data_IF_812871381597
#
_entry.id   IF_812871381597
#
_cell.length_a   1.000
_cell.length_b   1.000
_cell.length_c   1.000
_cell.angle_alpha   90.00
_cell.angle_beta   90.00
_cell.angle_gamma   90.00
#
_symmetry.space_group_name_H-M   'P 1'
#
loop_
_entity.id
_entity.type
_entity.pdbx_description
1 polymer ?
#
# COMPACT_ATOMS: atom_id res chain seq x y z
N UNK A 1 -69.39 3.16 -63.75
CA UNK A 1 -68.76 3.04 -63.08
C UNK A 1 -67.81 3.36 -63.04
N UNK A 2 -67.46 4.38 -61.80
CA UNK A 2 -66.43 4.48 -61.10
C UNK A 2 -65.51 3.85 -60.18
N UNK A 3 -64.13 3.74 -60.53
CA UNK A 3 -63.33 2.85 -59.32
C UNK A 3 -62.66 3.98 -58.58
N UNK A 4 -63.33 3.94 -57.49
CA UNK A 4 -61.88 4.76 -56.68
C UNK A 4 -60.96 3.87 -55.82
N UNK A 5 -59.35 4.23 -56.20
CA UNK A 5 -58.72 3.36 -55.49
C UNK A 5 -57.93 4.09 -54.11
N UNK A 6 -57.97 3.15 -53.00
CA UNK A 6 -57.47 3.69 -51.53
C UNK A 6 -55.90 4.06 -51.72
N UNK A 7 -55.51 5.45 -51.06
CA UNK A 7 -54.31 5.55 -50.59
C UNK A 7 -53.99 5.13 -49.43
N UNK A 8 -53.33 4.12 -48.59
CA UNK A 8 -52.61 3.94 -47.52
C UNK A 8 -51.65 4.64 -47.59
N UNK A 9 -51.23 5.66 -46.28
CA UNK A 9 -50.60 6.36 -45.86
C UNK A 9 -49.66 5.15 -45.21
N UNK A 10 -47.98 5.20 -45.39
CA UNK A 10 -47.12 4.49 -44.30
C UNK A 10 -46.47 5.53 -43.14
N UNK A 11 -46.91 6.07 -42.42
CA UNK A 11 -46.61 6.81 -41.48
C UNK A 11 -45.17 5.97 -40.69
N UNK A 12 -43.75 6.68 -41.26
CA UNK A 12 -42.58 6.21 -40.71
C UNK A 12 -42.32 6.54 -39.14
N UNK A 13 -42.31 5.65 -38.34
CA UNK A 13 -41.93 5.82 -36.86
C UNK A 13 -40.69 5.77 -36.76
N UNK A 14 -39.96 7.17 -36.62
CA UNK A 14 -38.27 7.53 -36.27
C UNK A 14 -37.89 6.75 -35.01
N UNK A 15 -37.02 5.93 -34.67
CA UNK A 15 -36.61 5.92 -33.15
C UNK A 15 -35.59 6.56 -32.94
N UNK A 16 -35.35 7.85 -32.46
CA UNK A 16 -34.55 8.65 -31.99
C UNK A 16 -33.84 7.33 -30.51
N UNK A 17 -33.11 6.70 -30.84
CA UNK A 17 -32.01 6.22 -29.80
C UNK A 17 -31.12 7.43 -29.55
N UNK A 18 -32.01 8.24 -27.97
CA UNK A 18 -31.04 8.69 -27.37
C UNK A 18 -30.37 7.51 -26.67
N UNK A 19 -28.81 7.91 -26.94
CA UNK A 19 -27.98 7.29 -26.48
C UNK A 19 -27.59 8.49 -24.76
N UNK A 20 -27.96 7.47 -23.45
CA UNK A 20 -27.72 8.39 -22.37
C UNK A 20 -26.39 8.22 -22.10
N UNK A 21 -25.80 9.45 -22.38
CA UNK A 21 -24.92 9.59 -21.81
C UNK A 21 -24.79 9.77 -19.76
N UNK A 22 -24.22 8.47 -19.30
CA UNK A 22 -24.18 8.34 -18.11
C UNK A 22 -22.72 8.77 -18.14
N UNK A 23 -22.88 9.83 -17.29
CA UNK A 23 -21.37 10.20 -16.47
C UNK A 23 -20.77 9.14 -15.60
N UNK A 24 -20.01 8.23 -16.17
CA UNK A 24 -19.00 7.56 -15.22
C UNK A 24 -18.93 8.19 -13.87
N UNK A 25 -19.42 8.65 -13.08
CA UNK A 25 -19.34 9.05 -11.28
C UNK A 25 -19.59 8.58 -10.82
N UNK A 26 -20.25 7.56 -10.31
CA UNK A 26 -20.09 6.57 -9.37
C UNK A 26 -18.76 5.82 -8.79
N UNK A 27 -18.72 6.16 -7.64
CA UNK A 27 -17.37 5.61 -7.21
C UNK A 27 -17.47 3.97 -6.89
N UNK A 28 -16.39 3.61 -7.18
CA UNK A 28 -16.60 2.06 -7.18
C UNK A 28 -16.23 1.51 -5.81
N UNK A 29 -17.29 0.95 -5.08
CA UNK A 29 -17.99 0.33 -4.12
C UNK A 29 -17.63 -1.11 -4.00
N UNK A 30 -17.13 -1.82 -2.64
CA UNK A 30 -17.12 -3.25 -3.08
C UNK A 30 -16.17 -3.91 -1.63
N UNK A 31 -16.08 -5.10 -1.45
CA UNK A 31 -15.50 -5.70 -0.71
C UNK A 31 -14.73 -6.53 -1.49
N UNK A 32 -13.13 -6.80 -1.09
CA UNK A 32 -12.13 -7.54 -1.21
C UNK A 32 -11.94 -8.82 0.06
N UNK A 33 -11.97 -9.60 -0.08
CA UNK A 33 -11.91 -10.80 0.70
C UNK A 33 -9.90 -11.26 0.68
N UNK A 34 -9.47 -10.85 1.78
CA UNK A 34 -7.35 -10.61 2.29
C UNK A 34 -7.39 -11.78 3.43
N UNK A 35 -7.11 -12.88 2.84
CA UNK A 35 -6.79 -13.84 3.99
C UNK A 35 -7.99 -15.03 4.30
N UNK A 36 -9.16 -14.77 3.76
CA UNK A 36 -10.54 -14.90 4.20
C UNK A 36 -11.50 -13.62 5.22
N UNK A 37 -10.84 -12.50 5.34
CA UNK A 37 -11.35 -11.33 6.00
C UNK A 37 -11.34 -10.78 4.88
N UNK A 38 -12.79 -10.11 5.13
CA UNK A 38 -13.28 -8.87 4.12
C UNK A 38 -12.43 -7.44 4.55
N UNK A 39 -12.05 -6.89 3.55
CA UNK A 39 -11.88 -5.54 3.30
C UNK A 39 -12.82 -4.85 2.44
N UNK A 40 -13.23 -3.67 3.46
CA UNK A 40 -14.32 -3.22 2.45
C UNK A 40 -13.77 -1.86 1.58
N UNK A 41 -14.13 -1.19 0.65
CA UNK A 41 -13.50 0.19 -0.03
C UNK A 41 -14.44 1.09 -0.87
N UNK A 42 -14.25 2.42 -1.36
CA UNK A 42 -15.04 2.81 -2.17
C UNK A 42 -14.17 3.89 -2.44
N UNK A 43 -14.13 3.47 -4.11
CA UNK A 43 -12.68 4.45 -4.63
C UNK A 43 -13.30 5.75 -5.59
N UNK A 44 -13.12 6.43 -5.38
CA UNK A 44 -13.86 7.77 -6.73
C UNK A 44 -12.98 7.88 -7.99
N UNK A 45 -13.70 7.68 -8.81
CA UNK A 45 -12.90 7.78 -10.40
C UNK A 45 -12.02 7.09 -10.60
N UNK A 46 -11.65 5.86 -10.03
CA UNK A 46 -11.17 4.78 -10.51
C UNK A 46 -11.88 3.58 -10.35
N UNK A 47 -11.39 2.67 -10.76
CA UNK A 47 -11.94 1.65 -10.44
C UNK A 47 -11.05 0.25 -9.63
N UNK A 48 -11.79 -0.53 -8.48
CA UNK A 48 -10.54 -1.47 -7.83
C UNK A 48 -10.30 -2.74 -8.95
N UNK A 49 -9.23 -3.28 -8.59
CA UNK A 49 -8.60 -4.75 -9.42
C UNK A 49 -8.43 -5.47 -8.44
N UNK A 50 -7.34 -5.18 -7.30
CA UNK A 50 -7.30 -6.24 -6.16
C UNK A 50 -6.37 -5.45 -5.02
N UNK A 51 -7.08 -6.32 -3.81
CA UNK A 51 -6.10 -6.19 -2.55
C UNK A 51 -5.84 -6.90 -2.28
N UNK A 52 -4.19 -6.95 -1.42
CA UNK A 52 -3.95 -8.74 -1.26
C UNK A 52 -2.44 -8.00 0.12
N UNK A 53 -2.34 -8.78 0.88
CA UNK A 53 -1.18 -8.78 1.51
C UNK A 53 0.16 -8.87 1.08
N UNK A 54 1.18 -8.04 1.09
CA UNK A 54 2.55 -9.05 0.69
C UNK A 54 2.82 -9.87 1.71
N UNK A 55 3.68 -11.19 1.13
CA UNK A 55 4.10 -12.60 1.67
C UNK A 55 5.41 -12.08 2.44
N UNK A 56 5.90 -11.22 2.39
CA UNK A 56 7.37 -10.80 2.97
C UNK A 56 7.34 -9.74 3.46
N UNK A 57 6.24 -8.80 3.54
CA UNK A 57 6.11 -7.16 4.12
C UNK A 57 4.94 -7.36 4.99
N UNK A 58 4.82 -6.53 6.28
CA UNK A 58 3.80 -5.54 6.67
C UNK A 58 3.07 -4.69 5.84
N UNK A 59 2.88 -5.17 4.92
CA UNK A 59 2.05 -4.65 3.94
C UNK A 59 1.04 -4.86 3.32
N UNK A 60 -0.09 -4.04 2.54
CA UNK A 60 -1.64 -4.14 2.07
C UNK A 60 -1.08 -3.40 0.91
N UNK A 61 -1.15 -4.14 -0.41
CA UNK A 61 -1.13 -3.95 -1.38
C UNK A 61 -2.31 -3.64 -2.08
N UNK A 62 -2.85 -2.77 -2.85
CA UNK A 62 -3.99 -2.42 -3.70
C UNK A 62 -3.43 -1.66 -5.62
N UNK A 63 -4.41 -2.82 -5.94
CA UNK A 63 -4.29 -2.23 -7.43
C UNK A 63 -5.21 -1.70 -7.85
N UNK A 64 -5.49 -0.79 -8.58
CA UNK A 64 -6.23 0.06 -9.02
C UNK A 64 -5.88 0.63 -10.47
N UNK A 65 -7.15 0.86 -11.25
CA UNK A 65 -7.39 1.70 -12.61
C UNK A 65 -8.16 3.31 -12.80
N UNK A 66 -7.13 3.99 -12.54
CA UNK A 66 -7.86 4.81 -12.07
C UNK A 66 -8.13 6.08 -13.54
N UNK A 67 -9.37 6.78 -13.71
CA UNK A 67 -9.80 7.41 -14.45
C UNK A 67 -9.59 9.46 -14.16
N UNK A 68 -9.49 9.88 -13.55
CA UNK A 68 -9.03 11.28 -12.86
C UNK A 68 -8.53 10.96 -10.99
N UNK A 69 -8.44 12.51 -10.93
CA UNK A 69 -7.85 12.73 -9.40
C UNK A 69 -8.85 11.90 -8.80
N UNK A 70 -8.51 11.51 -7.57
CA UNK A 70 -9.95 10.83 -6.87
C UNK A 70 -9.24 10.41 -5.65
N UNK A 71 -10.22 9.79 -4.42
CA UNK A 71 -9.73 9.50 -3.08
C UNK A 71 -10.50 7.61 -3.10
N UNK A 72 -9.50 6.60 -2.13
CA UNK A 72 -9.79 5.98 -1.67
C UNK A 72 -10.24 6.00 -0.07
N UNK A 73 -11.57 5.34 0.30
CA UNK A 73 -11.50 5.23 1.50
C UNK A 73 -11.65 3.75 1.85
N UNK A 74 -10.52 3.29 2.28
CA UNK A 74 -10.25 1.76 2.74
C UNK A 74 -10.66 1.87 4.00
N UNK A 75 -11.11 0.61 4.53
CA UNK A 75 -11.95 0.11 5.78
C UNK A 75 -10.53 -1.26 6.16
N UNK A 76 -9.86 -1.05 7.02
CA UNK A 76 -8.85 -2.53 7.44
C UNK A 76 -9.07 -2.67 8.77
N UNK A 77 -8.92 -4.17 8.50
CA UNK A 77 -9.56 -4.99 9.86
C UNK A 77 -8.21 -5.08 10.07
N UNK A 78 -7.84 -4.67 11.91
CA UNK A 78 -6.67 -4.62 12.20
C UNK A 78 -5.92 -6.19 12.33
N UNK A 79 -6.46 -7.15 12.22
CA UNK A 79 -6.42 -8.36 12.14
C UNK A 79 -5.36 -8.81 11.22
N UNK A 80 -5.88 -8.06 10.01
CA UNK A 80 -5.25 -8.17 8.61
C UNK A 80 -4.07 -6.98 8.34
N UNK A 81 -4.25 -5.88 8.86
CA UNK A 81 -3.04 -5.07 9.21
C UNK A 81 -3.51 -3.89 9.99
N UNK A 82 -2.08 -3.80 10.90
CA UNK A 82 -2.16 -2.84 11.74
C UNK A 82 -0.79 -1.69 12.07
N UNK A 83 -0.86 -0.70 12.43
CA UNK A 83 0.06 0.34 13.45
C UNK A 83 0.31 0.29 14.33
N UNK A 84 0.95 -0.14 15.36
CA UNK A 84 0.79 0.22 16.45
C UNK A 84 2.15 0.56 16.51
N UNK A 85 2.20 1.29 18.25
CA UNK A 85 3.03 1.58 18.80
C UNK A 85 3.01 1.23 20.35
N UNK A 86 3.54 0.41 20.85
CA UNK A 86 3.48 -0.75 22.08
C UNK A 86 2.08 -0.89 22.42
N UNK A 87 0.88 -0.11 23.28
CA UNK A 87 -0.40 0.06 23.17
C UNK A 87 -1.09 0.29 22.82
N UNK A 88 -0.44 2.06 22.05
CA UNK A 88 -0.86 2.63 21.10
C UNK A 88 -1.34 2.73 19.54
N UNK A 89 -2.20 3.41 19.12
CA UNK A 89 -2.68 3.25 17.99
C UNK A 89 -1.50 4.46 17.37
N UNK A 90 -0.69 3.78 16.16
CA UNK A 90 0.74 4.69 15.51
C UNK A 90 0.29 4.69 14.07
N UNK A 91 0.86 5.54 13.13
CA UNK A 91 0.17 6.01 12.07
C UNK A 91 0.57 5.00 11.36
N UNK A 92 0.44 4.54 10.13
CA UNK A 92 0.42 3.81 8.78
C UNK A 92 1.16 5.02 7.91
N UNK A 93 2.38 4.10 6.94
CA UNK A 93 2.82 4.58 5.89
C UNK A 93 2.27 4.13 4.61
N UNK A 94 2.04 5.68 3.83
CA UNK A 94 0.85 5.26 2.71
C UNK A 94 2.24 5.59 1.73
N UNK A 95 2.21 4.77 0.46
CA UNK A 95 2.83 5.07 -0.98
C UNK A 95 1.69 4.84 -1.84
N UNK A 96 1.84 5.80 -2.77
CA UNK A 96 0.99 5.89 -3.75
C UNK A 96 1.75 6.12 -5.27
N UNK A 97 1.60 4.87 -5.89
CA UNK A 97 2.84 4.39 -7.19
C UNK A 97 4.10 4.95 -6.34
N UNK A 98 4.38 4.69 -5.39
CA UNK A 98 5.49 4.63 -4.83
C UNK A 98 6.27 5.89 -4.48
N UNK A 99 5.69 6.68 -4.43
CA UNK A 99 5.85 8.27 -3.33
C UNK A 99 4.90 7.91 -1.95
N UNK A 100 5.33 8.92 -0.82
CA UNK A 100 4.91 8.80 0.41
C UNK A 100 3.99 9.65 -0.16
N UNK A 101 2.77 9.51 0.28
CA UNK A 101 1.39 10.22 0.46
C UNK A 101 0.58 10.19 2.04
N UNK A 102 0.08 11.68 2.32
CA UNK A 102 -0.70 11.75 3.16
C UNK A 102 -2.23 10.96 2.84
N UNK A 103 -2.53 10.64 4.41
CA UNK A 103 -3.82 10.28 4.02
C UNK A 103 -4.74 10.66 5.47
N UNK A 104 -6.00 10.67 5.51
CA UNK A 104 -7.13 10.60 6.61
C UNK A 104 -7.23 10.02 7.07
N UNK A 105 -7.21 9.48 8.59
CA UNK A 105 -8.06 8.57 9.49
C UNK A 105 -9.28 8.49 9.70
N UNK A 106 -10.34 8.49 9.10
CA UNK A 106 -11.75 8.47 9.03
C UNK A 106 -12.17 8.01 10.28
N UNK A 107 -12.12 7.09 10.89
CA UNK A 107 -12.31 5.77 12.25
C UNK A 107 -11.19 4.79 12.32
N UNK A 108 -11.17 5.17 13.78
CA UNK A 108 -10.29 4.22 14.11
C UNK A 108 -11.33 3.44 15.24
N UNK A 109 -11.05 1.94 15.59
CA UNK A 109 -11.64 0.72 16.53
C UNK A 109 -11.28 0.08 16.81
N UNK A 110 -11.66 -0.49 17.82
CA UNK A 110 -10.58 -1.04 18.53
C UNK A 110 -10.65 -3.03 17.50
N UNK A 111 -11.38 -2.90 16.42
CA UNK A 111 -11.27 -3.82 15.18
C UNK A 111 -10.69 -3.69 13.78
N UNK A 112 -10.95 -2.17 13.29
CA UNK A 112 -11.12 -1.74 12.46
C UNK A 112 -10.40 -0.54 12.04
N UNK A 113 -9.31 0.31 11.36
CA UNK A 113 -9.06 1.46 10.90
C UNK A 113 -9.49 1.63 9.20
N UNK A 114 -10.05 2.90 9.09
CA UNK A 114 -10.99 4.00 7.84
C UNK A 114 -9.66 4.89 7.24
N UNK A 115 -9.10 4.57 6.25
CA UNK A 115 -8.25 5.34 6.07
C UNK A 115 -8.94 6.34 4.01
N UNK A 116 -8.65 7.43 4.17
CA UNK A 116 -9.00 7.90 3.26
C UNK A 116 -7.64 8.36 2.34
N UNK A 117 -7.49 7.94 1.43
CA UNK A 117 -5.97 8.21 1.06
C UNK A 117 -6.36 9.31 -0.47
N UNK A 118 -5.88 10.16 -0.91
CA UNK A 118 -5.73 10.77 -2.58
C UNK A 118 -4.99 10.18 -3.34
N UNK A 119 -5.31 10.31 -4.65
CA UNK A 119 -4.88 9.37 -5.62
C UNK A 119 -4.44 10.60 -6.65
N UNK A 120 -3.63 10.27 -8.00
CA UNK A 120 -3.90 11.27 -9.28
C UNK A 120 -4.48 10.46 -10.54
N UNK A 121 -4.98 10.97 -11.39
CA UNK A 121 -5.22 10.39 -12.90
C UNK A 121 -3.51 9.57 -13.02
N UNK A 122 -3.43 8.26 -13.69
CA UNK A 122 -2.28 7.38 -13.69
C UNK A 122 -1.57 6.52 -12.60
N UNK A 123 -2.13 7.01 -11.30
CA UNK A 123 -1.14 6.31 -10.32
C UNK A 123 -2.26 4.83 -10.18
N UNK A 124 -1.76 3.97 -10.02
CA UNK A 124 -1.92 2.45 -10.31
C UNK A 124 -1.78 1.10 -9.27
N UNK A 125 -1.44 1.77 -8.07
CA UNK A 125 -0.28 1.13 -7.02
C UNK A 125 -0.63 2.16 -5.55
N UNK A 126 -1.68 1.53 -4.77
CA UNK A 126 -1.31 2.08 -3.60
C UNK A 126 -0.51 0.93 -1.95
N UNK A 127 0.47 1.51 -1.34
CA UNK A 127 1.27 0.50 -0.54
C UNK A 127 0.49 0.64 1.04
N UNK A 128 -0.04 0.55 1.78
CA UNK A 128 -0.19 0.57 3.34
C UNK A 128 0.87 0.03 3.65
N UNK A 129 1.22 0.28 4.48
CA UNK A 129 2.36 -0.09 5.71
C UNK A 129 1.94 -0.03 6.79
N UNK A 130 2.36 -1.04 7.82
CA UNK A 130 2.29 -1.34 9.01
C UNK A 130 3.32 -1.81 9.79
N UNK A 131 2.83 -2.34 11.09
CA UNK A 131 3.83 -3.09 12.16
C UNK A 131 3.26 -4.58 12.18
N UNK A 132 2.32 -4.53 12.06
CA UNK A 132 1.77 -5.97 12.24
C UNK A 132 0.67 -6.48 10.82
N UNK A 133 1.32 -7.65 10.57
CA UNK A 133 -0.21 -8.18 9.26
C UNK A 133 -0.73 -9.65 9.52
N UNK A 134 -1.49 -9.67 8.94
CA UNK A 134 -1.92 -11.49 8.55
C UNK A 134 -0.97 -12.42 7.78
N UNK A 135 0.33 -12.54 8.09
CA UNK A 135 1.43 -13.46 7.44
C UNK A 135 1.31 -14.39 7.89
N UNK A 136 0.82 -15.67 7.25
CA UNK A 136 1.33 -17.01 7.96
C UNK A 136 2.43 -17.51 7.80
N UNK A 137 3.06 -16.52 6.62
CA UNK A 137 4.95 -16.98 6.01
C UNK A 137 5.87 -16.24 6.58
N UNK A 138 5.50 -15.13 7.92
CA UNK A 138 6.39 -14.41 8.36
C UNK A 138 6.79 -15.54 9.92
N UNK A 139 7.68 -16.38 9.24
CA UNK A 139 8.10 -16.97 10.40
C UNK A 139 8.52 -16.37 11.49
N UNK A 140 7.78 -16.69 12.81
CA UNK A 140 8.43 -15.90 13.68
C UNK A 140 9.43 -16.45 14.66
N UNK A 141 11.09 -16.30 13.23
CA UNK A 141 12.13 -16.37 14.02
C UNK A 141 12.31 -15.49 14.67
N UNK A 142 12.35 -15.20 15.64
CA UNK A 142 13.14 -14.11 16.90
C UNK A 142 13.87 -13.42 15.65
N UNK A 143 13.88 -12.57 15.13
CA UNK A 143 15.07 -11.88 15.04
C UNK A 143 15.40 -10.74 16.11
N UNK A 144 17.09 -11.39 16.46
CA UNK A 144 17.44 -10.34 17.50
C UNK A 144 18.51 -9.89 16.90
N UNK A 145 18.55 -8.25 16.61
CA UNK A 145 19.83 -7.58 16.11
C UNK A 145 20.30 -7.42 17.67
N UNK A 146 21.44 -7.56 17.56
CA UNK A 146 22.34 -6.87 18.75
C UNK A 146 22.45 -5.70 19.23
N UNK A 147 21.95 -5.11 20.28
CA UNK A 147 22.02 -3.59 20.82
C UNK A 147 22.75 -2.35 20.42
N UNK A 148 23.72 -2.85 19.97
CA UNK A 148 24.90 -2.11 19.75
C UNK A 148 24.91 -1.25 18.22
N UNK A 149 24.17 -2.42 17.30
CA UNK A 149 23.59 -1.91 15.77
C UNK A 149 22.99 -0.56 15.98
N UNK A 150 21.73 -0.55 16.89
CA UNK A 150 20.52 0.94 16.83
C UNK A 150 21.25 2.22 17.18
N UNK A 151 22.47 2.41 17.37
CA UNK A 151 23.49 3.43 17.45
C UNK A 151 24.16 4.18 15.58
N UNK A 152 23.92 3.22 14.55
CA UNK A 152 24.06 3.17 13.17
C UNK A 152 22.69 3.97 12.92
N UNK A 153 21.42 3.32 13.50
CA UNK A 153 20.40 3.55 12.97
C UNK A 153 19.89 4.84 13.25
N UNK A 154 20.23 5.06 14.55
CA UNK A 154 20.22 6.51 15.21
C UNK A 154 20.99 7.85 14.47
N UNK A 155 22.20 7.21 13.97
CA UNK A 155 22.78 8.14 12.98
C UNK A 155 22.15 8.59 11.87
N UNK A 156 22.18 7.63 10.87
CA UNK A 156 21.34 7.66 10.04
C UNK A 156 19.93 8.62 10.04
N UNK A 157 19.31 8.13 10.78
CA UNK A 157 18.17 8.47 11.16
C UNK A 157 17.70 10.28 11.61
N UNK A 158 19.49 10.76 11.63
CA UNK A 158 20.00 11.70 12.58
C UNK A 158 20.42 12.67 11.35
N UNK A 159 20.71 12.28 10.06
CA UNK A 159 21.66 12.84 9.21
C UNK A 159 22.61 12.78 9.66
N UNK A 160 23.30 12.20 10.44
CA UNK A 160 24.98 12.18 10.59
C UNK A 160 25.40 11.02 9.78
N UNK A 161 25.27 10.04 9.38
CA UNK A 161 26.07 9.00 8.03
C UNK A 161 24.92 9.47 7.03
N UNK A 162 25.12 9.28 6.17
CA UNK A 162 24.47 9.36 4.64
C UNK A 162 23.95 7.72 4.70
N UNK A 163 22.68 8.09 3.84
CA UNK A 163 22.14 6.63 2.94
C UNK A 163 22.86 5.89 2.72
N UNK A 164 24.29 6.12 1.68
CA UNK A 164 25.31 5.18 1.10
C UNK A 164 26.29 4.65 2.17
N UNK A 165 26.26 4.99 3.79
CA UNK A 165 26.57 4.54 4.61
C UNK A 165 26.11 3.31 5.61
N UNK A 166 25.03 3.98 5.79
CA UNK A 166 24.42 3.64 6.70
C UNK A 166 23.87 1.91 5.65
N UNK A 167 23.60 2.18 4.24
CA UNK A 167 23.26 0.72 3.52
C UNK A 167 24.54 -0.17 3.27
N UNK A 168 25.58 0.16 3.17
CA UNK A 168 27.03 -0.51 3.19
C UNK A 168 26.91 -1.12 4.68
N UNK A 169 26.78 -0.12 5.88
CA UNK A 169 26.32 -0.86 6.96
C UNK A 169 25.74 -2.14 7.07
N UNK A 170 24.46 -2.12 6.51
CA UNK A 170 23.38 -3.30 6.80
C UNK A 170 23.78 -4.80 5.96
N UNK A 171 24.47 -3.70 5.19
CA UNK A 171 24.37 -4.76 3.60
C UNK A 171 25.56 -5.86 4.67
N UNK A 172 26.45 -5.01 5.59
CA UNK A 172 27.96 -6.01 5.95
C UNK A 172 27.62 -7.01 6.92
N UNK A 173 26.40 -6.51 7.98
CA UNK A 173 25.76 -6.96 9.07
C UNK A 173 25.28 -8.46 8.30
N UNK A 174 24.30 -8.19 7.63
CA UNK A 174 23.82 -9.31 6.86
C UNK A 174 25.00 -10.32 6.03
N UNK A 175 26.00 -9.66 5.53
CA UNK A 175 26.92 -11.18 4.89
C UNK A 175 27.69 -11.63 6.18
N UNK A 176 27.70 -10.71 7.22
CA UNK A 176 28.74 -11.20 8.17
C UNK A 176 27.30 -12.57 9.26
N UNK A 177 26.32 -12.78 8.79
CA UNK A 177 25.28 -12.94 9.85
C UNK A 177 25.16 -12.78 10.90
N UNK A 178 25.05 -11.47 10.85
CA UNK A 178 24.86 -10.63 12.37
C UNK A 178 23.52 -10.33 12.68
N UNK A 179 22.82 -9.95 11.18
CA UNK A 179 21.40 -9.57 10.80
C UNK A 179 20.99 -10.51 9.79
N UNK A 180 20.03 -11.16 10.38
CA UNK A 180 19.07 -12.43 9.66
C UNK A 180 17.92 -11.44 8.77
N UNK A 181 17.78 -11.48 7.78
CA UNK A 181 16.90 -11.21 7.01
C UNK A 181 16.02 -12.57 6.56
N UNK A 182 14.71 -12.89 6.65
CA UNK A 182 13.59 -13.51 6.40
C UNK A 182 13.90 -13.88 4.62
N UNK A 183 13.80 -15.08 4.21
CA UNK A 183 13.64 -14.86 2.72
C UNK A 183 12.99 -14.12 2.09
N UNK A 184 13.86 -13.50 1.24
CA UNK A 184 13.53 -12.02 0.37
C UNK A 184 13.64 -12.37 -0.96
N UNK A 185 13.49 -12.01 -2.11
CA UNK A 185 13.98 -12.10 -3.65
C UNK A 185 14.59 -10.50 -3.51
N UNK A 186 15.16 -10.47 -3.92
CA UNK A 186 16.06 -9.54 -4.59
C UNK A 186 15.51 -8.60 -5.72
N UNK A 187 14.94 -7.67 -5.81
CA UNK A 187 14.63 -6.68 -6.85
C UNK A 187 15.29 -6.24 -8.11
N UNK A 188 14.99 -5.85 -8.99
CA UNK A 188 16.39 -5.30 -9.90
C UNK A 188 16.68 -4.39 -9.66
N UNK A 189 17.73 -3.82 -9.64
CA UNK A 189 18.32 -2.17 -9.14
C UNK A 189 17.53 -1.62 -9.83
N UNK A 190 17.44 -0.33 -8.46
CA UNK A 190 16.47 1.35 -9.21
C UNK A 190 17.82 2.07 -9.13
N UNK A 191 17.81 3.27 -9.12
CA UNK A 191 17.61 4.51 -8.85
C UNK A 191 17.18 5.06 -7.99
N UNK A 192 16.23 4.75 -7.50
CA UNK A 192 14.99 5.02 -6.59
C UNK A 192 16.35 5.81 -5.10
N UNK A 193 15.54 6.54 -4.40
CA UNK A 193 16.64 7.18 -3.13
C UNK A 193 15.88 6.34 -1.87
N UNK A 194 16.20 6.00 -1.27
CA UNK A 194 15.38 5.82 0.63
C UNK A 194 14.02 6.30 0.63
N UNK A 195 13.40 5.64 0.64
CA UNK A 195 11.74 6.46 1.14
C UNK A 195 11.70 7.28 2.84
N UNK A 196 11.63 8.17 3.18
CA UNK A 196 12.11 8.37 4.02
C UNK A 196 11.24 7.66 5.30
N UNK A 197 9.88 7.10 5.26
CA UNK A 197 9.39 6.21 6.50
C UNK A 197 10.28 5.01 6.59
N UNK A 198 11.64 4.22 5.75
CA UNK A 198 12.40 3.43 6.32
C UNK A 198 13.63 4.27 7.10
N UNK A 199 13.63 5.59 7.02
CA UNK A 199 14.75 6.45 8.00
C UNK A 199 13.69 6.51 9.14
N UNK A 200 12.47 6.83 9.23
CA UNK A 200 11.67 6.88 10.10
C UNK A 200 11.58 5.38 11.34
N UNK A 201 11.53 4.81 10.10
CA UNK A 201 11.81 2.92 11.23
C UNK A 201 12.85 2.67 11.28
N UNK A 202 14.09 3.29 11.04
CA UNK A 202 15.64 3.07 12.01
C UNK A 202 15.46 3.86 12.78
N UNK A 203 14.90 5.28 12.91
CA UNK A 203 14.84 6.09 14.12
C UNK A 203 14.08 5.06 15.73
N UNK A 204 12.54 5.22 15.19
CA UNK A 204 12.15 4.38 16.01
C UNK A 204 12.62 2.81 16.41
N UNK A 205 13.14 2.37 15.72
CA UNK A 205 14.09 0.93 16.03
C UNK A 205 15.27 1.63 17.12
N UNK A 206 16.25 2.55 16.70
CA UNK A 206 17.13 3.13 17.85
C UNK A 206 16.54 3.72 18.79
N UNK A 207 15.27 4.22 19.09
CA UNK A 207 14.84 4.44 20.35
C UNK A 207 13.72 3.43 20.80
N UNK A 208 14.06 2.27 20.26
CA UNK A 208 13.32 1.22 20.98
C UNK A 208 11.77 0.78 21.09
N UNK A 209 11.18 2.21 20.22
CA UNK A 209 10.01 2.25 20.06
C UNK A 209 9.19 0.66 18.90
N UNK A 210 9.68 0.23 18.14
CA UNK A 210 9.61 -0.51 16.93
C UNK A 210 10.84 -1.90 17.78
N UNK A 211 10.16 -3.19 17.68
CA UNK A 211 11.12 -4.50 17.41
C UNK A 211 12.32 -4.45 16.13
N UNK A 212 12.92 -5.24 16.86
CA UNK A 212 13.96 -5.62 15.57
C UNK A 212 13.06 -6.15 14.15
N UNK A 213 12.16 -7.07 14.22
CA UNK A 213 11.08 -7.21 13.15
C UNK A 213 10.54 -6.58 12.15
N UNK A 214 9.92 -4.99 12.95
CA UNK A 214 9.66 -4.21 12.22
C UNK A 214 11.01 -3.38 11.66
N UNK A 215 11.86 -3.08 12.09
CA UNK A 215 13.42 -2.91 11.54
C UNK A 215 13.82 -3.41 10.61
N UNK A 216 13.74 -4.62 10.29
CA UNK A 216 13.93 -5.85 9.45
C UNK A 216 12.98 -6.11 8.02
N UNK A 217 11.70 -5.37 8.37
CA UNK A 217 10.52 -5.45 7.54
C UNK A 217 10.58 -4.32 6.18
N UNK A 218 11.54 -3.20 6.97
CA UNK A 218 11.99 -1.87 6.30
C UNK A 218 13.40 -2.33 5.85
N UNK A 219 14.18 -3.16 6.14
CA UNK A 219 15.55 -3.46 5.29
C UNK A 219 15.24 -4.57 4.00
N UNK A 220 14.54 -5.66 4.64
CA UNK A 220 13.73 -6.38 3.34
C UNK A 220 13.16 -5.28 2.13
N UNK A 221 12.09 -4.43 2.61
CA UNK A 221 11.54 -3.48 1.61
C UNK A 221 12.72 -3.14 0.67
N UNK A 222 13.89 -2.26 0.41
CA UNK A 222 14.86 -2.04 0.37
C UNK A 222 15.06 -3.01 -0.62
N UNK A 223 15.55 -4.10 -0.28
CA UNK A 223 15.81 -5.34 -1.27
C UNK A 223 15.09 -5.41 -1.92
N UNK A 224 13.39 -6.06 -1.80
CA UNK A 224 12.75 -6.29 -2.85
C UNK A 224 12.58 -5.59 -4.27
N UNK A 225 12.79 -3.77 -3.68
CA UNK A 225 12.57 -2.84 -4.16
C UNK A 225 13.90 -2.67 -5.18
N UNK A 226 14.86 -3.58 -4.82
CA UNK A 226 15.83 -3.24 -5.73
C UNK A 226 17.00 -1.52 -5.13
N UNK A 227 16.12 -1.02 -4.18
CA UNK A 227 16.44 -0.18 -3.51
C UNK A 227 18.33 -0.12 -3.01
N UNK A 228 18.24 -1.83 -2.29
CA UNK A 228 19.58 -2.30 -1.68
C UNK A 228 19.82 -3.99 -2.51
N UNK A 229 21.15 -4.09 -2.04
CA UNK A 229 21.07 -4.77 -2.95
C UNK A 229 21.99 -5.83 -1.61
N UNK A 230 21.60 -7.12 -1.61
CA UNK A 230 22.57 -8.51 -0.70
C UNK A 230 23.45 -9.19 -1.63
#
# INVERSE_FOLDING_TARGET
>A
MKRAKPLFSFSLILFILISMYIPHSFADTGTVSVESIDVSYNIEHGDMESIFLDPDFFELIITMNTQDDGTIEITIPRAILDAKFESSDDMFFVLVDGFETNYVESKSASTYRTLMIPFFNGDSIIEIIGTHALNPFISNTEIKIPDWIKNNARWWADGLIEDADFVSGIQYLINEEIMTIPQTQSGQSTQQAIPDWIKNNARWWADGLIEDADFVSGIQYLITNGIMHV
#
